data_IF_787429667309
#
_entry.id   IF_787429667309
#
_cell.length_a   1.000
_cell.length_b   1.000
_cell.length_c   1.000
_cell.angle_alpha   90.00
_cell.angle_beta   90.00
_cell.angle_gamma   90.00
#
_symmetry.space_group_name_H-M   'P 1'
#
loop_
_entity.id
_entity.type
_entity.pdbx_description
1 polymer ?
#
# COMPACT_ATOMS: atom_id res chain seq x y z
N UNK A 1 -10.09 3.43 1.29
CA UNK A 1 -9.66 3.83 2.49
C UNK A 1 -8.84 3.88 3.05
N UNK A 2 -8.19 5.12 3.33
CA UNK A 2 -6.84 4.78 3.77
C UNK A 2 -6.55 5.94 4.91
N UNK A 3 -5.99 5.04 6.01
CA UNK A 3 -6.01 5.30 7.37
C UNK A 3 -5.19 6.60 7.53
N UNK A 4 -5.09 7.32 8.96
CA UNK A 4 -4.59 8.50 8.87
C UNK A 4 -3.36 8.33 9.10
N UNK A 5 -2.20 9.27 8.30
CA UNK A 5 -0.93 8.75 7.95
C UNK A 5 -0.24 9.93 9.19
N UNK A 6 0.79 9.40 9.75
CA UNK A 6 1.71 9.95 10.46
C UNK A 6 2.66 11.24 9.89
N UNK A 7 3.40 12.03 10.40
CA UNK A 7 4.32 12.93 10.01
C UNK A 7 3.86 14.10 9.53
N UNK A 8 4.68 14.86 9.11
CA UNK A 8 4.50 16.16 7.71
C UNK A 8 4.27 15.29 6.18
N UNK A 9 5.22 14.24 6.02
CA UNK A 9 5.09 13.79 4.86
C UNK A 9 4.24 12.38 5.29
N UNK A 10 3.84 11.88 5.63
CA UNK A 10 3.15 10.83 5.85
C UNK A 10 2.08 10.78 4.52
N UNK A 11 1.74 11.80 3.96
CA UNK A 11 0.66 11.31 2.69
C UNK A 11 1.00 11.32 1.74
N UNK A 12 2.49 11.84 1.39
CA UNK A 12 3.17 12.08 -0.11
C UNK A 12 2.84 10.76 -0.76
N UNK A 13 3.20 9.54 0.15
CA UNK A 13 3.19 8.02 -0.61
C UNK A 13 1.91 8.05 -1.04
N UNK A 14 0.71 7.56 0.06
CA UNK A 14 -0.47 6.92 -0.85
C UNK A 14 -1.21 8.32 -1.52
N UNK A 15 -0.68 9.35 -1.43
CA UNK A 15 -1.55 10.37 -2.06
C UNK A 15 -1.14 10.32 -4.03
N UNK A 16 0.48 9.91 -4.34
CA UNK A 16 0.97 10.12 -4.98
C UNK A 16 1.01 8.47 -5.50
N UNK A 17 0.69 7.48 -4.79
CA UNK A 17 0.28 5.92 -5.76
C UNK A 17 -1.34 6.32 -6.12
N UNK A 18 -2.25 6.80 -5.27
CA UNK A 18 -3.51 7.09 -5.60
C UNK A 18 -3.60 7.63 -6.94
N UNK A 19 -2.76 8.95 -7.13
CA UNK A 19 -2.67 9.33 -8.43
C UNK A 19 -2.20 9.11 -9.67
N UNK A 20 -1.36 8.13 -9.99
CA UNK A 20 -0.45 7.27 -10.57
C UNK A 20 -1.33 6.17 -10.98
N UNK A 21 -1.78 5.53 -10.19
CA UNK A 21 -2.97 4.27 -10.66
C UNK A 21 -4.47 5.10 -11.32
N UNK A 22 -4.85 6.15 -11.15
CA UNK A 22 -6.04 6.59 -11.59
C UNK A 22 -5.64 7.56 -12.97
N UNK A 23 -4.68 8.31 -12.58
CA UNK A 23 -4.50 9.62 -13.82
C UNK A 23 -3.62 8.91 -15.05
N UNK A 24 -2.67 8.22 -15.31
CA UNK A 24 -2.07 7.42 -15.80
C UNK A 24 -2.89 6.26 -16.96
N UNK A 25 -3.66 6.26 -18.18
CA UNK A 25 -3.90 5.36 -18.42
C UNK A 25 -3.42 3.54 -18.08
N UNK A 26 -2.24 3.61 -18.67
CA UNK A 26 -1.39 2.51 -18.78
C UNK A 26 -1.14 2.22 -17.28
N UNK A 27 -1.32 2.61 -16.37
CA UNK A 27 -1.38 2.24 -15.10
C UNK A 27 -2.72 1.55 -14.36
N UNK A 28 -3.61 2.25 -14.73
CA UNK A 28 -4.93 2.58 -14.88
C UNK A 28 -5.39 0.92 -15.18
N UNK A 29 -4.94 0.54 -16.34
CA UNK A 29 -5.62 -0.84 -16.73
C UNK A 29 -4.45 -1.58 -16.12
N UNK A 30 -3.54 -1.66 -16.22
CA UNK A 30 -2.31 -2.62 -15.74
C UNK A 30 -2.95 -3.38 -14.46
N UNK A 31 -3.47 -2.30 -13.34
CA UNK A 31 -3.46 -2.31 -11.78
C UNK A 31 -4.89 -2.80 -12.17
N UNK A 32 -6.17 -2.39 -12.75
CA UNK A 32 -7.48 -3.04 -12.93
C UNK A 32 -7.09 -4.56 -12.98
N UNK A 33 -6.26 -5.22 -14.34
CA UNK A 33 -6.31 -6.45 -14.65
C UNK A 33 -5.30 -7.33 -13.30
N UNK A 34 -4.45 -6.29 -12.13
CA UNK A 34 -3.72 -7.30 -11.38
C UNK A 34 -4.57 -7.46 -10.43
N UNK A 35 -5.58 -6.31 -10.08
CA UNK A 35 -6.64 -6.49 -8.91
C UNK A 35 -8.06 -7.77 -8.80
N UNK A 36 -8.11 -7.52 -10.50
CA UNK A 36 -9.51 -8.35 -11.33
C UNK A 36 -9.50 -9.22 -10.08
N UNK A 37 -8.66 -10.59 -10.10
CA UNK A 37 -8.93 -11.21 -9.49
C UNK A 37 -9.40 -11.67 -7.93
N UNK A 38 -9.13 -10.53 -7.27
CA UNK A 38 -9.27 -10.15 -5.69
C UNK A 38 -10.77 -9.79 -5.69
N UNK A 39 -11.58 -9.85 -6.60
CA UNK A 39 -12.94 -9.12 -6.52
C UNK A 39 -13.79 -10.58 -6.56
N UNK A 40 -13.01 -11.98 -6.94
CA UNK A 40 -13.64 -13.04 -6.54
C UNK A 40 -13.77 -13.64 -5.17
N UNK A 41 -12.60 -12.71 -4.52
CA UNK A 41 -12.52 -13.24 -3.05
C UNK A 41 -13.46 -12.20 -2.22
N UNK A 42 -13.83 -11.14 -2.60
CA UNK A 42 -15.08 -10.29 -2.02
C UNK A 42 -15.79 -10.67 -1.71
N UNK A 43 -16.41 -11.20 -3.34
CA UNK A 43 -18.10 -11.69 -3.00
C UNK A 43 -19.21 -10.82 -3.36
N UNK A 44 -20.25 -11.09 -2.88
CA UNK A 44 -21.17 -10.36 -3.42
C UNK A 44 -22.06 -9.03 -2.12
N UNK A 45 -20.75 -9.08 -1.22
CA UNK A 45 -21.30 -8.43 0.37
C UNK A 45 -20.25 -6.86 0.22
N UNK A 46 -20.92 -5.52 0.61
CA UNK A 46 -20.14 -4.77 0.48
C UNK A 46 -18.94 -4.58 1.27
N UNK A 47 -17.84 -3.58 1.20
CA UNK A 47 -17.31 -3.54 2.31
C UNK A 47 -17.58 -2.87 3.43
N UNK A 48 -17.54 -2.68 4.54
CA UNK A 48 -16.11 -3.44 5.01
C UNK A 48 -16.76 -5.09 5.49
N UNK A 49 -17.58 -5.47 5.29
CA UNK A 49 -18.45 -6.66 5.42
C UNK A 49 -17.82 -7.90 4.48
N UNK A 50 -17.59 -7.56 3.90
CA UNK A 50 -16.87 -8.34 2.43
C UNK A 50 -15.47 -9.23 3.31
N UNK A 51 -15.43 -10.70 2.71
CA UNK A 51 -14.27 -11.42 2.83
C UNK A 51 -12.53 -11.06 2.74
N UNK A 52 -12.61 -10.26 1.33
CA UNK A 52 -11.92 -9.49 0.86
C UNK A 52 -11.39 -8.48 1.75
N UNK A 53 -12.11 -7.50 2.55
CA UNK A 53 -12.11 -6.66 3.03
C UNK A 53 -11.52 -6.94 4.86
N UNK A 54 -11.73 -7.82 5.29
CA UNK A 54 -11.66 -8.72 6.54
C UNK A 54 -10.35 -9.32 6.59
N UNK A 55 -10.16 -10.68 5.51
CA UNK A 55 -8.56 -10.45 5.05
C UNK A 55 -7.64 -9.74 5.48
N UNK A 56 -7.99 -8.61 4.51
CA UNK A 56 -6.88 -7.54 4.44
C UNK A 56 -6.82 -6.90 5.47
N UNK A 57 -7.61 -6.50 6.90
CA UNK A 57 -7.83 -5.59 7.96
C UNK A 57 -6.97 -6.98 8.42
N UNK A 58 -7.10 -8.02 8.36
CA UNK A 58 -6.53 -8.96 9.48
C UNK A 58 -4.71 -9.28 9.22
N UNK A 59 -4.97 -9.66 7.89
CA UNK A 59 -3.59 -10.36 7.36
C UNK A 59 -2.38 -9.00 6.70
N UNK A 60 -3.16 -8.42 6.33
CA UNK A 60 -2.45 -7.29 5.36
C UNK A 60 -1.60 -7.60 4.52
N UNK A 61 -0.36 -7.25 4.22
CA UNK A 61 0.70 -8.44 3.28
C UNK A 61 1.22 -9.26 3.85
N UNK A 62 0.93 -9.83 4.68
CA UNK A 62 1.66 -11.03 5.00
C UNK A 62 0.07 -11.96 4.56
N UNK A 63 -0.86 -11.73 3.58
CA UNK A 63 -1.66 -12.38 2.60
C UNK A 63 -1.01 -12.89 0.98
N UNK A 64 -0.40 -13.80 1.31
CA UNK A 64 0.35 -13.88 -0.52
C UNK A 64 0.07 -13.12 -1.47
N UNK A 65 -1.76 -12.97 -2.09
CA UNK A 65 -2.35 -12.85 -3.17
C UNK A 65 -2.33 -11.31 -3.02
N UNK A 66 -3.06 -10.37 -1.25
CA UNK A 66 -2.69 -9.13 -1.14
C UNK A 66 -1.28 -8.59 -1.65
N UNK A 67 -0.28 -9.51 -1.20
CA UNK A 67 1.20 -8.77 -1.38
C UNK A 67 1.22 -8.88 -2.60
N UNK A 68 1.10 -10.03 -3.34
CA UNK A 68 1.24 -9.70 -5.15
C UNK A 68 0.51 -8.53 -6.01
N UNK A 69 -0.83 -8.32 -5.22
CA UNK A 69 -1.19 -7.13 -5.96
C UNK A 69 -0.63 -6.10 -5.67
N UNK A 70 0.01 -5.69 -4.20
CA UNK A 70 0.17 -4.42 -3.43
C UNK A 70 1.58 -4.08 -4.43
N UNK A 71 2.38 -5.33 -4.28
CA UNK A 71 3.87 -5.37 -5.38
C UNK A 71 3.84 -4.69 -6.98
N UNK A 72 2.70 -5.32 -7.00
CA UNK A 72 2.37 -4.70 -8.62
C UNK A 72 2.06 -3.44 -8.84
N UNK A 73 0.72 -2.78 -7.86
CA UNK A 73 0.42 -1.68 -7.89
C UNK A 73 1.63 -0.57 -7.34
N UNK A 74 2.44 -1.00 -6.69
CA UNK A 74 3.82 -0.10 -6.14
C UNK A 74 4.68 0.32 -7.03
N UNK A 75 4.66 -0.95 -8.21
CA UNK A 75 5.77 -0.85 -8.85
C UNK A 75 5.44 0.01 -10.39
N UNK A 76 4.10 -0.51 -10.79
CA UNK A 76 3.26 0.18 -12.05
C UNK A 76 2.83 1.78 -11.50
N UNK A 77 3.06 2.07 -10.20
CA UNK A 77 2.99 3.55 -9.86
C UNK A 77 4.36 3.81 -9.87
N UNK A 78 5.27 3.75 -9.33
CA UNK A 78 6.72 3.95 -9.78
C UNK A 78 7.43 4.08 -11.63
N UNK A 79 6.79 3.66 -11.85
CA UNK A 79 6.64 3.52 -13.29
C UNK A 79 6.23 5.09 -14.14
N UNK A 80 4.44 4.87 -13.76
CA UNK A 80 3.55 6.02 -14.45
C UNK A 80 4.43 7.06 -13.71
N UNK A 81 4.88 7.73 -12.41
CA UNK A 81 5.21 9.37 -11.83
C UNK A 81 5.65 9.84 -12.49
N UNK A 82 6.79 9.55 -13.24
CA UNK A 82 7.76 10.39 -14.40
C UNK A 82 6.85 10.50 -15.46
N UNK A 83 5.92 9.66 -15.90
CA UNK A 83 4.84 9.83 -16.92
C UNK A 83 4.38 11.68 -17.14
N UNK A 84 3.28 10.98 -15.56
CA UNK A 84 2.60 12.39 -15.31
C UNK A 84 2.75 13.32 -14.53
N UNK A 85 4.50 13.37 -14.38
CA UNK A 85 5.17 14.30 -14.17
C UNK A 85 5.45 15.20 -12.76
N UNK A 86 5.63 13.86 -11.99
CA UNK A 86 5.64 14.06 -10.60
C UNK A 86 7.39 14.33 -10.54
N UNK A 87 7.38 14.94 -9.53
CA UNK A 87 9.02 15.05 -8.80
C UNK A 87 9.69 13.78 -8.31
N UNK A 88 11.29 13.93 -8.61
CA UNK A 88 12.07 13.06 -8.48
C UNK A 88 12.00 12.69 -6.83
N UNK A 89 11.43 13.30 -6.03
CA UNK A 89 11.68 13.67 -4.43
C UNK A 89 10.49 12.74 -4.19
N UNK A 90 9.08 12.53 -5.37
CA UNK A 90 8.15 11.93 -4.82
C UNK A 90 8.36 10.71 -5.28
N UNK A 91 8.62 10.45 -6.33
CA UNK A 91 9.27 9.42 -6.63
C UNK A 91 9.80 8.52 -5.75
N UNK A 92 11.24 9.42 -5.35
CA UNK A 92 12.02 8.34 -4.36
C UNK A 92 11.42 8.28 -3.07
N UNK A 93 10.62 8.99 -2.66
CA UNK A 93 9.96 8.62 -1.27
C UNK A 93 8.80 7.36 -1.85
N UNK A 94 8.07 7.63 -2.90
CA UNK A 94 7.27 5.92 -2.78
C UNK A 94 8.44 4.70 -3.25
N UNK A 95 9.75 4.93 -3.75
CA UNK A 95 10.80 3.62 -4.25
C UNK A 95 10.69 3.29 -2.49
N UNK A 96 11.18 4.75 -1.85
CA UNK A 96 11.56 4.19 -0.29
C UNK A 96 10.48 3.54 0.79
N UNK A 97 9.56 3.82 -0.02
CA UNK A 97 8.45 3.02 0.85
C UNK A 97 8.11 1.53 0.32
N UNK A 98 8.20 1.89 -0.93
CA UNK A 98 8.30 0.11 -1.71
C UNK A 98 9.49 -0.62 -1.05
N UNK A 99 10.38 -0.09 -0.86
CA UNK A 99 11.49 -1.19 -0.29
C UNK A 99 11.21 -1.29 0.85
N UNK A 100 10.74 -0.36 1.73
CA UNK A 100 10.70 -0.83 3.51
C UNK A 100 9.30 -1.44 3.63
N UNK A 101 8.68 -1.28 3.10
CA UNK A 101 7.27 -1.84 3.38
C UNK A 101 7.46 -3.09 2.33
N UNK A 102 6.54 -2.47 1.42
CA UNK A 102 5.94 -3.66 0.03
C UNK A 102 6.73 -5.02 -0.04
N UNK A 103 7.85 -4.85 -0.86
CA UNK A 103 8.31 -5.51 -0.48
C UNK A 103 8.98 -6.95 -0.03
N UNK A 104 8.73 -6.28 1.37
CA UNK A 104 9.07 -6.88 2.84
C UNK A 104 7.77 -7.86 2.89
N UNK A 105 6.74 -7.62 2.25
CA UNK A 105 5.17 -7.60 2.90
C UNK A 105 5.03 -7.42 3.87
N UNK A 106 5.02 -6.19 4.21
CA UNK A 106 5.02 -4.99 5.69
C UNK A 106 4.11 -3.98 5.35
N UNK A 107 3.65 -3.04 6.22
CA UNK A 107 2.91 -2.04 5.97
C UNK A 107 3.02 -1.10 7.29
N UNK A 108 3.04 0.26 7.39
CA UNK A 108 3.75 1.27 8.49
C UNK A 108 3.20 0.89 9.97
N UNK A 109 1.98 0.09 9.90
CA UNK A 109 0.63 0.24 11.19
C UNK A 109 1.86 -1.38 11.25
N UNK A 110 2.45 -2.63 11.08
CA UNK A 110 4.20 -3.16 11.61
C UNK A 110 4.96 -2.32 12.42
N UNK A 111 5.39 -1.13 12.21
CA UNK A 111 6.19 -0.62 13.19
C UNK A 111 5.78 -0.01 14.33
N UNK A 112 4.32 -0.10 14.40
CA UNK A 112 3.71 0.29 15.57
C UNK A 112 3.35 -0.72 16.37
N UNK A 113 3.64 -1.91 15.87
CA UNK A 113 3.42 -2.88 16.97
C UNK A 113 5.04 -3.97 17.27
N UNK A 114 5.74 -3.33 16.96
CA UNK A 114 7.57 -3.44 17.09
C UNK A 114 7.50 -3.07 18.78
N UNK A 115 7.93 -3.41 19.74
CA UNK A 115 7.80 -3.67 21.21
C UNK A 115 7.90 -2.64 21.71
N UNK A 116 7.06 -2.28 23.05
CA UNK A 116 7.18 -1.28 24.09
C UNK A 116 8.37 -2.22 24.83
N UNK A 117 8.85 -2.69 24.32
CA UNK A 117 10.39 -3.79 25.31
C UNK A 117 11.58 -2.53 25.13
N UNK A 118 11.15 -1.69 26.07
CA UNK A 118 12.35 -0.92 26.72
C UNK A 118 12.49 -0.05 27.85
N UNK A 119 12.99 -0.49 29.12
CA UNK A 119 12.97 0.33 30.28
C UNK A 119 11.37 0.92 30.82
N UNK A 120 11.06 0.48 32.05
CA UNK A 120 11.87 0.96 33.73
C UNK A 120 11.86 -0.75 34.66
N UNK A 121 12.83 -1.09 34.95
CA UNK A 121 13.55 -1.35 36.00
C UNK A 121 14.57 -0.53 36.01
N UNK A 122 14.11 0.20 37.20
CA UNK A 122 14.90 0.81 38.37
C UNK A 122 14.35 1.35 39.64
N UNK A 123 15.15 0.97 40.63
CA UNK A 123 14.77 1.14 42.08
C UNK A 123 13.47 2.06 42.27
#
# INVERSE_FOLDING_TARGET
MIDAQSGEDGWIVPLAVTVALFDDPEAAETVYRVVKPLAETAGARPAPGNPLWRAAARHGLADPELRTAAVSCFTTALDALPRIGASPAITAAVAAFTDRYVLRGRCPADDLLAPLTGKEGRS
#
